data_IF_454386599375
#
_entry.id   IF_454386599375
#
_cell.length_a   1.000
_cell.length_b   1.000
_cell.length_c   1.000
_cell.angle_alpha   90.00
_cell.angle_beta   90.00
_cell.angle_gamma   90.00
#
_symmetry.space_group_name_H-M   'P 1'
#
loop_
_entity.id
_entity.type
_entity.pdbx_description
1 polymer ?
#
# COMPACT_ATOMS: atom_id res chain seq x y z
N UNK A 1 34.36 -12.10 -3.09
CA UNK A 1 33.70 -12.15 -4.61
C UNK A 1 31.94 -12.28 -5.21
N UNK A 2 31.62 -11.14 -5.15
CA UNK A 2 30.56 -11.22 -5.02
C UNK A 2 29.97 -11.47 -6.21
N UNK A 3 28.58 -12.46 -6.19
CA UNK A 3 27.74 -12.33 -7.55
C UNK A 3 26.49 -11.88 -7.74
N UNK A 4 26.71 -10.54 -8.07
CA UNK A 4 26.21 -9.50 -9.09
C UNK A 4 25.57 -10.57 -9.74
N UNK A 5 24.05 -10.85 -9.77
CA UNK A 5 23.78 -11.31 -11.17
C UNK A 5 23.05 -9.87 -11.83
N UNK A 6 24.27 -9.60 -13.00
CA UNK A 6 23.83 -8.83 -13.83
C UNK A 6 22.44 -9.19 -14.74
N UNK A 7 21.43 -7.98 -14.45
CA UNK A 7 20.46 -8.57 -15.51
C UNK A 7 20.73 -8.07 -16.54
N UNK A 8 19.83 -8.45 -18.14
CA UNK A 8 20.53 -8.56 -18.83
C UNK A 8 20.25 -6.64 -19.58
N UNK A 9 20.96 -6.45 -20.58
CA UNK A 9 20.86 -5.04 -21.18
C UNK A 9 18.96 -4.98 -21.45
N UNK A 10 18.57 -3.90 -20.84
CA UNK A 10 17.23 -3.86 -21.38
C UNK A 10 16.90 -2.28 -21.38
N UNK A 11 16.48 -1.53 -23.07
CA UNK A 11 16.44 0.18 -23.29
C UNK A 11 15.11 -0.19 -23.57
N UNK A 12 14.13 1.15 -23.58
CA UNK A 12 12.97 1.57 -23.76
C UNK A 12 13.55 2.38 -24.25
N UNK A 13 12.21 2.41 -25.68
CA UNK A 13 11.84 3.75 -26.20
C UNK A 13 10.43 4.68 -25.47
N UNK A 14 10.93 5.74 -25.08
CA UNK A 14 9.72 6.77 -24.38
C UNK A 14 9.44 7.88 -25.27
N UNK A 15 10.25 8.59 -26.07
CA UNK A 15 9.45 9.94 -26.88
C UNK A 15 10.59 10.38 -28.12
N UNK A 16 9.48 9.92 -29.16
CA UNK A 16 10.14 11.14 -30.64
C UNK A 16 11.15 9.91 -31.17
N UNK A 17 11.56 8.92 -30.86
CA UNK A 17 12.89 8.20 -31.54
C UNK A 17 14.42 8.68 -30.78
N UNK A 18 14.25 9.93 -29.67
CA UNK A 18 15.19 10.72 -29.46
C UNK A 18 15.29 10.24 -27.82
N UNK A 19 14.57 9.47 -26.83
CA UNK A 19 14.68 9.59 -25.23
C UNK A 19 14.83 8.01 -25.33
N UNK A 20 15.69 7.78 -24.54
CA UNK A 20 15.40 6.27 -24.31
C UNK A 20 15.56 5.78 -22.46
N UNK A 21 15.07 5.38 -22.11
CA UNK A 21 15.12 4.78 -20.48
C UNK A 21 16.04 3.43 -20.51
N UNK A 22 16.58 2.99 -19.92
CA UNK A 22 17.55 1.49 -19.49
C UNK A 22 17.84 1.53 -18.36
N UNK A 23 18.75 0.38 -18.50
CA UNK A 23 19.32 -0.16 -17.21
C UNK A 23 20.74 0.00 -17.41
N UNK A 24 21.72 -0.41 -16.03
CA UNK A 24 22.86 -0.38 -16.37
C UNK A 24 23.91 -1.46 -17.19
N UNK A 25 23.28 -2.41 -17.80
CA UNK A 25 23.92 -2.96 -18.28
C UNK A 25 23.16 -2.86 -19.80
N UNK A 26 22.61 -2.05 -20.42
CA UNK A 26 22.13 -1.45 -21.53
C UNK A 26 23.04 0.02 -21.91
N UNK A 27 23.67 0.30 -20.44
CA UNK A 27 24.39 1.57 -20.64
C UNK A 27 25.73 1.40 -20.33
N UNK A 28 26.22 -0.26 -20.04
CA UNK A 28 27.30 -0.84 -21.14
C UNK A 28 27.89 -1.56 -21.83
N UNK A 29 27.00 -1.36 -22.87
CA UNK A 29 26.59 -2.48 -24.58
C UNK A 29 26.61 -1.43 -25.51
N UNK A 30 28.17 -0.92 -25.42
CA UNK A 30 28.43 -0.31 -26.48
C UNK A 30 27.57 -0.60 -27.94
N UNK A 31 27.67 -2.00 -28.49
CA UNK A 31 26.74 -2.04 -29.57
C UNK A 31 25.43 -1.53 -30.07
N UNK A 32 24.81 -1.64 -28.48
CA UNK A 32 23.65 -1.01 -28.41
C UNK A 32 23.38 0.19 -28.61
N UNK A 33 24.63 1.09 -27.89
CA UNK A 33 24.47 2.65 -28.38
C UNK A 33 24.72 2.74 -29.74
N UNK A 34 25.53 2.16 -30.13
CA UNK A 34 25.73 2.69 -31.32
C UNK A 34 24.55 2.04 -32.52
N UNK A 35 24.29 0.80 -32.56
CA UNK A 35 22.80 0.56 -33.10
C UNK A 35 21.50 1.32 -32.89
N UNK A 36 21.57 1.71 -31.65
CA UNK A 36 20.46 2.84 -31.18
C UNK A 36 21.06 4.61 -31.75
N UNK A 37 22.05 4.51 -32.08
CA UNK A 37 22.85 6.13 -32.39
C UNK A 37 22.97 7.40 -31.17
N UNK A 38 22.89 6.33 -30.39
CA UNK A 38 22.90 7.24 -28.56
C UNK A 38 24.22 8.10 -28.72
N UNK A 39 23.72 9.86 -28.93
CA UNK A 39 24.71 10.28 -28.51
C UNK A 39 25.48 11.06 -27.20
N UNK A 40 24.60 10.48 -26.18
CA UNK A 40 24.32 11.36 -24.77
C UNK A 40 24.03 10.57 -23.51
N UNK A 41 24.59 10.63 -22.83
CA UNK A 41 23.75 9.72 -21.53
C UNK A 41 23.88 10.35 -19.98
N UNK A 42 22.34 10.21 -19.29
CA UNK A 42 22.53 10.51 -17.86
C UNK A 42 22.66 9.28 -17.22
N UNK A 43 23.64 8.94 -16.58
CA UNK A 43 23.80 7.88 -15.59
C UNK A 43 23.04 8.26 -13.83
N UNK A 44 22.32 7.99 -13.71
CA UNK A 44 21.62 8.03 -12.23
C UNK A 44 21.97 6.89 -11.39
N UNK A 45 23.03 7.14 -11.12
CA UNK A 45 23.78 5.74 -9.77
C UNK A 45 24.83 6.06 -8.79
N UNK A 46 24.67 5.52 -7.74
CA UNK A 46 25.54 5.82 -6.87
C UNK A 46 27.01 5.81 -7.65
N UNK A 47 28.07 6.68 -6.95
CA UNK A 47 29.08 6.40 -7.27
C UNK A 47 29.74 5.82 -9.21
N UNK A 48 28.66 7.04 -9.88
CA UNK A 48 28.67 7.26 -11.53
C UNK A 48 29.81 8.72 -11.18
N UNK A 49 30.66 8.60 -12.73
CA UNK A 49 31.29 9.84 -12.40
C UNK A 49 31.42 9.83 -14.34
N UNK A 50 30.87 11.13 -14.69
CA UNK A 50 30.82 11.80 -16.06
C UNK A 50 32.29 10.95 -16.83
N UNK A 51 32.25 10.86 -17.79
CA UNK A 51 33.66 10.33 -18.93
C UNK A 51 33.72 11.12 -20.07
N UNK A 52 32.89 12.23 -19.84
CA UNK A 52 33.11 13.35 -21.13
C UNK A 52 31.65 14.14 -20.96
N UNK A 53 31.61 15.24 -22.23
CA UNK A 53 30.96 16.17 -22.27
C UNK A 53 29.64 16.01 -22.61
N UNK A 54 29.55 14.49 -23.30
CA UNK A 54 28.18 13.97 -24.09
C UNK A 54 27.66 12.70 -22.48
N UNK A 55 28.28 12.95 -21.42
CA UNK A 55 28.23 11.88 -20.43
C UNK A 55 27.67 13.03 -19.21
N UNK A 56 26.40 12.99 -18.47
CA UNK A 56 25.89 13.64 -17.15
C UNK A 56 25.77 12.48 -16.25
N UNK A 57 26.59 12.38 -15.13
CA UNK A 57 26.35 11.74 -14.14
C UNK A 57 26.25 12.26 -12.95
N UNK A 58 24.62 11.67 -12.43
CA UNK A 58 24.05 11.93 -10.94
C UNK A 58 24.21 10.73 -10.01
N UNK A 59 25.10 10.99 -9.07
CA UNK A 59 25.29 10.53 -7.47
C UNK A 59 24.21 10.28 -6.87
N UNK A 60 23.21 9.28 -7.03
CA UNK A 60 22.26 8.91 -5.71
C UNK A 60 21.45 7.80 -5.52
N UNK A 61 21.64 7.50 -4.46
CA UNK A 61 20.56 6.22 -4.06
C UNK A 61 19.41 6.06 -4.27
N UNK A 62 18.98 4.81 -4.26
CA UNK A 62 17.87 4.77 -5.06
C UNK A 62 17.47 4.07 -3.63
N UNK A 63 17.15 5.54 -2.71
CA UNK A 63 16.56 5.17 -1.51
C UNK A 63 15.27 7.08 -1.29
N UNK A 64 14.32 6.33 -0.48
CA UNK A 64 12.79 7.30 0.00
C UNK A 64 14.00 8.37 0.15
N UNK A 65 14.99 8.42 1.07
CA UNK A 65 15.50 9.49 1.85
C UNK A 65 16.29 10.37 1.25
N UNK A 66 16.87 9.94 -0.76
CA UNK A 66 17.52 10.77 -1.40
C UNK A 66 17.17 11.99 -1.71
N UNK A 67 18.03 12.79 -2.32
CA UNK A 67 17.36 14.12 -2.17
C UNK A 67 18.11 13.55 -3.83
N UNK A 68 16.74 13.47 -4.88
CA UNK A 68 17.24 13.53 -6.24
C UNK A 68 16.71 15.47 -7.08
N UNK A 69 15.82 15.43 -6.13
CA UNK A 69 15.08 16.61 -6.84
C UNK A 69 16.08 18.00 -7.37
N UNK A 70 17.13 18.24 -6.02
CA UNK A 70 18.23 19.39 -6.40
C UNK A 70 19.01 18.92 -7.78
N UNK A 71 19.13 17.70 -8.32
CA UNK A 71 19.47 17.38 -9.75
C UNK A 71 18.77 17.52 -11.00
N UNK A 72 17.43 17.29 -10.53
CA UNK A 72 16.32 17.37 -11.54
C UNK A 72 16.63 18.27 -12.67
N UNK A 73 16.68 19.66 -12.54
CA UNK A 73 16.82 21.40 -13.44
C UNK A 73 18.33 21.04 -14.21
N UNK A 74 19.19 20.27 -13.66
CA UNK A 74 20.80 20.24 -14.95
C UNK A 74 20.19 18.62 -15.23
N UNK A 75 19.78 17.75 -15.66
CA UNK A 75 19.16 16.47 -15.79
C UNK A 75 18.63 16.75 -17.28
N UNK A 76 17.63 17.48 -16.74
CA UNK A 76 16.50 18.13 -17.60
C UNK A 76 17.10 19.71 -18.86
N UNK A 77 18.03 19.55 -18.21
CA UNK A 77 18.74 20.67 -19.29
C UNK A 77 19.59 20.09 -19.79
N UNK A 78 20.46 19.24 -19.55
CA UNK A 78 21.40 18.42 -20.26
C UNK A 78 20.45 17.66 -21.30
N UNK A 79 19.32 16.51 -20.96
CA UNK A 79 18.65 16.26 -22.06
C UNK A 79 18.13 17.21 -22.99
N UNK A 80 17.48 18.42 -22.79
CA UNK A 80 16.49 19.59 -24.07
C UNK A 80 17.74 19.60 -24.71
N UNK A 81 19.21 20.42 -24.20
CA UNK A 81 20.33 20.46 -25.23
C UNK A 81 20.78 19.60 -25.84
N UNK A 82 20.45 18.37 -25.53
CA UNK A 82 21.01 16.92 -26.74
C UNK A 82 19.89 16.78 -27.32
N UNK A 83 18.66 16.82 -27.48
CA UNK A 83 17.96 16.78 -27.85
C UNK A 83 17.09 17.87 -29.46
N UNK A 84 17.25 19.71 -28.58
CA UNK A 84 17.38 20.29 -29.63
C UNK A 84 18.93 20.31 -30.90
N UNK A 85 20.11 19.48 -30.40
CA UNK A 85 21.01 19.22 -31.36
C UNK A 85 20.97 18.04 -32.17
N UNK A 86 19.79 17.56 -31.67
CA UNK A 86 19.13 16.35 -32.98
C UNK A 86 19.99 15.09 -32.14
N UNK A 87 20.40 14.96 -31.07
CA UNK A 87 20.93 13.57 -30.11
C UNK A 87 20.24 12.74 -30.07
N UNK A 88 20.68 12.19 -29.36
CA UNK A 88 19.36 10.72 -28.61
C UNK A 88 20.17 10.27 -27.41
N UNK A 89 19.40 10.52 -26.49
CA UNK A 89 19.68 10.53 -25.03
C UNK A 89 19.32 9.24 -24.49
N UNK A 90 20.41 8.56 -23.57
CA UNK A 90 19.86 7.43 -22.80
C UNK A 90 20.04 7.81 -21.26
N UNK A 91 18.71 7.55 -20.58
CA UNK A 91 18.82 7.64 -19.15
C UNK A 91 18.52 6.68 -18.34
N UNK A 92 19.57 6.15 -18.01
CA UNK A 92 19.66 5.21 -17.10
C UNK A 92 19.90 4.83 -15.56
N UNK A 93 19.70 4.04 -14.64
CA UNK A 93 19.95 3.73 -13.66
C UNK A 93 20.61 2.13 -13.64
N UNK A 94 20.95 1.63 -12.16
CA UNK A 94 20.99 -0.15 -12.18
C UNK A 94 20.14 -0.96 -12.85
N UNK A 95 18.66 -0.65 -12.60
CA UNK A 95 18.16 -1.58 -12.82
C UNK A 95 16.63 -0.50 -14.05
N UNK A 96 16.98 0.59 -14.17
CA UNK A 96 16.16 1.36 -15.09
C UNK A 96 14.76 1.05 -14.62
N UNK A 97 14.26 2.05 -13.15
CA UNK A 97 13.17 1.29 -12.52
C UNK A 97 12.56 3.03 -11.85
N UNK A 98 13.55 2.99 -10.90
CA UNK A 98 12.84 4.29 -9.83
C UNK A 98 13.97 5.76 -10.72
N UNK A 99 15.37 5.37 -10.05
CA UNK A 99 15.86 6.79 -10.32
C UNK A 99 16.00 7.35 -11.86
N UNK A 100 16.07 7.00 -12.61
CA UNK A 100 16.28 6.96 -14.15
C UNK A 100 14.76 7.53 -14.56
N UNK A 101 13.79 6.70 -14.32
CA UNK A 101 12.45 6.98 -14.29
C UNK A 101 11.61 8.52 -13.63
N UNK A 102 12.38 8.76 -13.07
CA UNK A 102 12.30 9.82 -11.79
C UNK A 102 12.75 10.97 -12.83
N UNK A 103 13.79 11.16 -13.35
CA UNK A 103 14.51 11.92 -14.14
C UNK A 103 13.94 12.03 -15.50
N UNK A 104 13.37 11.22 -16.04
CA UNK A 104 12.45 10.95 -17.63
C UNK A 104 10.76 11.82 -16.97
N UNK A 105 10.49 11.36 -15.73
CA UNK A 105 9.11 11.85 -15.33
C UNK A 105 9.51 13.64 -15.16
N UNK A 106 10.56 14.00 -14.68
CA UNK A 106 11.08 15.64 -14.54
C UNK A 106 11.35 15.85 -15.50
N UNK A 107 11.58 15.42 -16.40
CA UNK A 107 11.78 15.95 -18.04
C UNK A 107 10.68 16.34 -18.73
N UNK A 108 10.04 15.10 -18.44
CA UNK A 108 8.40 15.33 -19.44
C UNK A 108 7.63 16.32 -18.38
N UNK A 109 7.17 16.60 -17.23
CA UNK A 109 6.81 17.69 -16.73
C UNK A 109 7.07 18.84 -16.80
N UNK A 110 8.74 18.94 -17.16
CA UNK A 110 9.09 20.48 -17.56
C UNK A 110 9.13 20.82 -18.81
N UNK A 111 8.87 20.22 -19.54
CA UNK A 111 9.39 20.32 -21.26
C UNK A 111 7.39 20.75 -21.86
N UNK A 112 6.51 19.46 -21.17
CA UNK A 112 5.11 19.45 -21.90
C UNK A 112 4.20 19.78 -20.81
N UNK A 113 4.63 20.13 -19.76
CA UNK A 113 3.55 20.76 -18.64
C UNK A 113 2.70 19.07 -18.27
N UNK A 114 3.54 18.23 -18.47
CA UNK A 114 2.82 17.29 -17.66
C UNK A 114 2.73 17.23 -16.24
N UNK A 115 1.53 16.76 -15.95
CA UNK A 115 1.71 16.37 -14.34
C UNK A 115 2.64 14.96 -14.10
N UNK A 116 2.94 14.79 -12.84
CA UNK A 116 3.76 13.66 -12.47
C UNK A 116 3.05 12.42 -12.76
N UNK A 117 1.69 12.49 -12.62
CA UNK A 117 1.67 10.88 -12.57
C UNK A 117 1.18 10.42 -14.10
N UNK A 118 0.81 12.04 -14.61
CA UNK A 118 0.12 11.56 -16.47
C UNK A 118 2.04 11.31 -16.99
N UNK A 119 3.14 11.72 -16.95
CA UNK A 119 4.69 11.97 -17.05
C UNK A 119 4.65 10.22 -17.00
N UNK A 120 4.53 9.82 -16.02
CA UNK A 120 4.89 8.67 -15.11
C UNK A 120 3.98 7.45 -15.84
N UNK A 121 2.73 7.85 -16.47
CA UNK A 121 1.74 6.57 -17.22
C UNK A 121 2.29 6.90 -18.58
N UNK A 122 2.51 7.47 -18.99
CA UNK A 122 3.12 7.92 -20.74
C UNK A 122 4.54 6.96 -20.77
N UNK A 123 5.17 6.93 -19.80
CA UNK A 123 6.29 6.52 -19.57
C UNK A 123 6.31 4.65 -19.38
N UNK A 124 5.59 4.61 -18.69
CA UNK A 124 4.59 3.06 -18.54
C UNK A 124 4.37 2.36 -19.76
N UNK A 125 4.02 3.29 -20.52
CA UNK A 125 3.45 2.54 -21.86
C UNK A 125 4.40 1.73 -22.54
N UNK A 126 5.26 2.31 -22.76
CA UNK A 126 6.76 1.61 -23.22
C UNK A 126 7.81 0.98 -21.84
N UNK A 127 7.75 0.78 -20.99
CA UNK A 127 8.60 0.56 -20.22
C UNK A 127 7.74 0.34 -18.95
N UNK A 128 6.48 -1.09 -18.82
CA UNK A 128 5.87 -1.33 -17.61
C UNK A 128 5.74 -1.22 -16.55
N UNK A 129 7.30 -1.82 -16.37
CA UNK A 129 8.33 -2.39 -14.86
C UNK A 129 8.49 -0.57 -14.08
N UNK A 130 8.30 0.36 -14.73
CA UNK A 130 8.79 1.80 -13.95
C UNK A 130 8.07 2.10 -12.94
N UNK A 131 9.03 2.35 -11.82
CA UNK A 131 8.90 2.50 -10.13
C UNK A 131 9.48 3.27 -9.45
N UNK A 132 9.19 4.64 -9.85
CA UNK A 132 9.84 5.50 -8.77
C UNK A 132 9.62 4.95 -6.92
N UNK A 133 10.64 5.18 -6.28
CA UNK A 133 10.21 5.10 -5.05
C UNK A 133 9.52 5.85 -4.48
N UNK A 134 8.49 5.77 -3.12
CA UNK A 134 7.88 7.07 -2.70
C UNK A 134 8.50 8.39 -2.48
N UNK A 135 9.39 8.12 -1.97
CA UNK A 135 10.18 9.49 -1.93
C UNK A 135 10.48 10.23 -3.15
N UNK A 136 10.99 9.89 -4.19
CA UNK A 136 11.18 10.39 -5.47
C UNK A 136 9.82 10.62 -5.98
N UNK A 137 8.64 9.91 -6.44
CA UNK A 137 7.05 10.58 -6.13
C UNK A 137 7.14 11.80 -5.37
N UNK A 138 7.21 11.87 -4.24
CA UNK A 138 6.57 13.22 -3.58
C UNK A 138 7.89 14.51 -4.15
N UNK A 139 9.02 14.58 -4.57
CA UNK A 139 9.86 15.21 -5.22
C UNK A 139 9.54 16.00 -6.45
N UNK A 140 8.87 15.02 -7.33
CA UNK A 140 8.07 15.75 -8.14
C UNK A 140 7.42 16.34 -7.86
N UNK A 141 6.36 16.17 -6.94
CA UNK A 141 5.29 17.01 -6.24
C UNK A 141 6.44 18.65 -6.16
N UNK A 142 7.25 18.23 -5.35
CA UNK A 142 8.00 19.87 -4.91
C UNK A 142 8.75 20.00 -6.33
N UNK A 143 8.94 19.48 -6.82
CA UNK A 143 9.76 20.00 -8.32
C UNK A 143 8.59 21.05 -9.02
N UNK A 144 7.55 20.61 -9.19
CA UNK A 144 6.55 21.40 -9.78
C UNK A 144 6.19 22.24 -8.82
N UNK A 145 6.29 22.65 -7.63
CA UNK A 145 5.67 23.39 -6.72
C UNK A 145 6.79 24.31 -6.91
N UNK A 146 8.15 24.40 -6.75
CA UNK A 146 9.39 24.97 -6.94
C UNK A 146 9.48 25.51 -8.55
N UNK A 147 8.40 26.02 -9.48
CA UNK A 147 8.77 25.72 -10.66
C UNK A 147 9.85 25.53 -11.65
N UNK A 148 9.95 23.82 -11.14
CA UNK A 148 10.85 23.08 -11.77
C UNK A 148 12.61 24.24 -11.42
N UNK A 149 12.42 24.57 -10.44
CA UNK A 149 13.97 25.58 -9.87
C UNK A 149 14.31 25.26 -8.36
N UNK A 150 14.24 24.29 -8.01
CA UNK A 150 13.89 23.47 -6.64
C UNK A 150 16.12 24.27 -5.90
N UNK A 151 15.83 24.99 -5.43
CA UNK A 151 16.98 26.11 -4.47
C UNK A 151 17.06 25.76 -2.84
N UNK A 152 17.91 26.27 -2.11
CA UNK A 152 18.32 26.56 -0.93
C UNK A 152 17.38 27.45 -0.10
N UNK A 153 16.66 28.87 -1.41
CA UNK A 153 16.03 29.76 -0.71
C UNK A 153 14.54 29.44 -1.65
N UNK A 154 14.08 28.58 -2.09
CA UNK A 154 12.72 28.02 -2.57
C UNK A 154 12.01 27.85 -1.07
N UNK A 155 10.65 28.53 -0.93
CA UNK A 155 10.09 27.74 0.21
C UNK A 155 9.75 26.54 0.46
N UNK A 156 9.21 25.69 -0.71
CA UNK A 156 8.34 24.46 -1.33
C UNK A 156 9.77 23.57 -0.74
N UNK A 157 10.96 23.55 -1.38
CA UNK A 157 11.95 23.17 -1.38
C UNK A 157 12.56 22.83 0.22
N UNK A 158 12.68 24.00 0.94
CA UNK A 158 13.26 23.89 2.17
C UNK A 158 12.43 23.66 3.03
N UNK A 159 10.86 23.49 2.84
CA UNK A 159 9.61 22.68 3.51
C UNK A 159 10.30 21.31 3.66
N UNK A 160 9.69 20.60 2.05
CA UNK A 160 10.14 19.47 1.70
C UNK A 160 11.15 18.71 2.85
N UNK A 161 12.45 19.81 2.33
CA UNK A 161 13.25 19.17 3.25
C UNK A 161 13.85 18.68 4.24
N UNK A 162 13.12 20.13 5.35
CA UNK A 162 12.75 19.61 6.84
C UNK A 162 11.86 18.73 7.22
N UNK A 163 10.49 18.20 6.18
CA UNK A 163 10.09 17.36 6.51
C UNK A 163 10.15 15.68 6.01
N UNK A 164 10.63 15.49 5.01
CA UNK A 164 10.64 14.64 4.22
C UNK A 164 11.02 12.61 4.44
N UNK A 165 12.31 13.19 6.35
CA UNK A 165 12.25 12.09 6.63
C UNK A 165 11.20 11.49 7.71
N UNK A 166 10.81 12.82 8.17
CA UNK A 166 9.46 11.94 9.39
C UNK A 166 8.41 11.52 8.06
N UNK A 167 8.39 11.90 6.60
CA UNK A 167 6.96 11.76 5.98
C UNK A 167 7.47 10.11 5.12
N UNK A 168 8.82 9.92 4.88
CA UNK A 168 9.13 8.81 4.58
C UNK A 168 9.11 7.85 5.35
N UNK A 169 9.29 8.17 7.00
CA UNK A 169 9.78 7.30 7.92
C UNK A 169 8.00 6.54 8.36
N UNK A 170 7.15 7.62 8.36
CA UNK A 170 5.85 7.32 8.64
C UNK A 170 5.07 6.12 7.63
N UNK A 171 5.97 6.11 6.43
CA UNK A 171 5.17 5.86 4.89
C UNK A 171 6.37 4.32 5.09
N UNK A 172 7.04 3.96 5.63
CA UNK A 172 8.34 2.66 5.88
C UNK A 172 7.12 2.03 6.86
N UNK A 173 7.40 3.25 7.89
CA UNK A 173 6.99 1.98 9.21
C UNK A 173 5.33 1.06 8.82
N UNK A 174 3.83 1.84 8.34
CA UNK A 174 3.47 1.33 7.34
C UNK A 174 3.31 -0.06 6.76
N UNK A 175 4.37 0.31 5.96
CA UNK A 175 4.36 -1.14 4.76
C UNK A 175 5.31 -2.37 5.80
N UNK A 176 6.33 -1.94 7.60
CA UNK A 176 6.82 -2.81 7.73
C UNK A 176 4.98 -3.59 8.98
N UNK A 177 4.64 -2.93 9.34
CA UNK A 177 3.75 -3.03 10.11
C UNK A 177 2.34 -4.20 9.38
N UNK A 178 2.21 -4.02 7.83
CA UNK A 178 1.71 -5.23 7.08
C UNK A 178 1.81 -6.49 7.64
N UNK A 179 1.53 -7.28 7.74
CA UNK A 179 1.91 -8.93 8.51
C UNK A 179 1.51 -9.77 7.89
N UNK A 180 2.28 -10.83 6.92
CA UNK A 180 1.65 -11.81 6.06
C UNK A 180 0.81 -12.64 7.08
N UNK A 181 0.29 -13.28 6.92
CA UNK A 181 -0.92 -14.14 7.56
C UNK A 181 -1.17 -15.07 7.20
N UNK A 182 -1.12 -15.38 6.05
CA UNK A 182 -0.54 -16.50 4.86
C UNK A 182 0.59 -16.45 4.05
N UNK A 183 1.57 -16.71 4.30
CA UNK A 183 2.98 -15.94 3.16
C UNK A 183 2.09 -16.17 1.65
N UNK A 184 2.80 -15.34 1.00
CA UNK A 184 2.32 -14.73 -0.28
C UNK A 184 0.54 -14.82 -0.87
N UNK A 185 0.13 -14.84 -0.26
CA UNK A 185 -1.64 -14.82 -0.31
C UNK A 185 -2.49 -13.91 0.77
N UNK A 186 -2.51 -13.97 1.94
CA UNK A 186 -3.06 -13.46 2.58
C UNK A 186 -1.80 -12.34 3.72
N UNK A 187 -2.41 -10.68 3.51
CA UNK A 187 -1.60 -9.90 4.44
C UNK A 187 -2.71 -8.69 5.50
N UNK A 188 -2.41 -8.64 6.90
CA UNK A 188 -3.57 -8.12 6.92
C UNK A 188 -2.52 -6.89 7.72
N UNK A 189 -3.36 -5.56 7.85
CA UNK A 189 -2.98 -4.66 8.23
C UNK A 189 -3.67 -3.48 9.09
N UNK A 190 -3.05 -2.82 10.06
CA UNK A 190 -3.94 -2.07 11.11
C UNK A 190 -4.15 -0.76 10.33
N UNK A 191 -3.86 -0.21 9.03
CA UNK A 191 -3.82 1.19 8.49
C UNK A 191 -3.37 0.49 7.07
N UNK A 192 -4.20 1.29 6.32
CA UNK A 192 -4.09 1.97 4.63
C UNK A 192 -3.53 3.18 4.56
N UNK A 193 -3.03 4.03 3.77
CA UNK A 193 -2.19 4.89 3.33
C UNK A 193 -3.94 5.68 2.80
N UNK A 194 -3.71 7.19 3.50
CA UNK A 194 -4.70 8.12 3.04
C UNK A 194 -4.30 8.96 1.40
N UNK A 195 -2.68 9.01 1.72
CA UNK A 195 -1.80 9.80 0.35
C UNK A 195 -1.89 8.85 -0.93
N UNK A 196 -2.65 8.76 -1.58
CA UNK A 196 -2.96 7.80 -3.44
C UNK A 196 -1.30 7.52 -3.84
N UNK A 197 0.02 8.10 -3.58
CA UNK A 197 1.23 7.35 -3.60
C UNK A 197 1.66 6.91 -2.83
N UNK A 198 1.68 6.92 -1.67
CA UNK A 198 1.84 5.89 -0.90
C UNK A 198 1.15 4.20 -0.75
N UNK A 199 -0.31 4.41 -0.57
CA UNK A 199 -1.19 3.20 -1.14
C UNK A 199 -0.46 2.77 -2.53
N UNK A 200 -0.26 3.61 -3.57
CA UNK A 200 0.48 2.74 -4.99
C UNK A 200 1.89 2.47 -4.46
N UNK A 201 2.40 2.63 -3.79
CA UNK A 201 3.86 2.16 -3.38
C UNK A 201 3.54 0.74 -2.48
N UNK A 202 2.83 1.07 -2.08
CA UNK A 202 2.64 0.31 -0.85
C UNK A 202 2.49 -1.06 -1.37
N UNK A 203 0.99 -1.05 -2.45
CA UNK A 203 0.04 -1.95 -3.37
C UNK A 203 1.36 -2.40 -4.20
N UNK A 204 2.20 -1.97 -4.76
CA UNK A 204 3.11 -2.47 -5.96
C UNK A 204 4.56 -2.80 -5.41
N UNK A 205 4.79 -2.71 -4.21
CA UNK A 205 5.85 -2.99 -3.48
C UNK A 205 5.53 -4.25 -2.37
N UNK A 206 4.63 -4.51 -2.02
CA UNK A 206 4.43 -5.69 -1.69
C UNK A 206 3.28 -6.30 -2.59
N UNK A 207 3.23 -6.53 -4.12
CA UNK A 207 2.61 -7.19 -5.04
C UNK A 207 1.31 -7.52 -4.84
N UNK A 208 0.16 -6.31 -3.98
CA UNK A 208 -1.15 -6.64 -3.42
C UNK A 208 -2.05 -5.97 -4.92
N UNK A 209 -2.35 -7.30 -5.21
CA UNK A 209 -3.30 -7.20 -6.23
C UNK A 209 -5.09 -7.64 -5.69
N UNK A 210 -5.79 -7.45 -4.60
CA UNK A 210 -6.90 -7.25 -3.85
C UNK A 210 -6.92 -6.37 -2.48
N UNK A 211 -7.65 -6.00 -2.36
CA UNK A 211 -7.56 -5.12 -1.23
C UNK A 211 -9.16 -5.13 -0.21
N UNK A 212 -9.21 -5.42 0.66
CA UNK A 212 -9.93 -6.04 2.17
C UNK A 212 -10.19 -4.51 2.40
N UNK A 213 -11.35 -3.15 2.60
CA UNK A 213 -11.38 -2.27 3.07
C UNK A 213 -12.50 -2.38 4.49
N UNK A 214 -12.15 -2.18 5.70
CA UNK A 214 -13.31 -2.86 6.77
C UNK A 214 -13.50 -1.26 7.11
N UNK A 215 -12.14 -0.29 7.04
CA UNK A 215 -11.97 1.19 7.43
C UNK A 215 -12.39 1.73 5.73
N UNK A 216 -13.57 2.24 5.40
CA UNK A 216 -13.04 1.89 3.87
C UNK A 216 -12.52 3.54 3.82
N UNK A 217 -11.26 3.41 2.89
CA UNK A 217 -10.82 4.72 2.38
C UNK A 217 -11.32 5.20 1.69
N UNK A 218 -11.54 6.31 1.04
CA UNK A 218 -12.03 7.44 -0.21
C UNK A 218 -11.18 7.03 -1.44
N UNK A 219 -10.02 6.05 -1.53
CA UNK A 219 -8.86 6.62 -2.20
C UNK A 219 -9.35 6.01 -3.81
N UNK A 220 -8.91 6.36 -4.92
CA UNK A 220 -9.63 5.73 -6.08
C UNK A 220 -8.05 4.71 -6.14
N UNK A 221 -8.00 3.37 -6.17
CA UNK A 221 -7.02 2.19 -6.47
C UNK A 221 -7.25 2.37 -7.95
N UNK A 222 -5.84 2.11 -8.55
CA UNK A 222 -5.98 1.60 -9.68
C UNK A 222 -6.54 0.73 -10.13
N UNK A 223 -6.83 0.67 -11.64
CA UNK A 223 -8.29 -0.17 -12.27
C UNK A 223 -8.10 -1.61 -11.86
N UNK A 224 -6.67 -1.69 -11.74
CA UNK A 224 -6.50 -3.09 -12.13
C UNK A 224 -6.26 -4.23 -10.75
N UNK A 225 -6.16 -3.37 -9.12
CA UNK A 225 -6.58 -3.37 -7.87
C UNK A 225 -8.08 -4.07 -7.86
N UNK A 226 -8.44 -4.98 -7.64
CA UNK A 226 -9.77 -5.44 -7.26
C UNK A 226 -9.97 -5.09 -5.62
N UNK A 227 -11.21 -4.50 -5.21
CA UNK A 227 -11.73 -4.29 -4.16
C UNK A 227 -12.96 -4.43 -3.17
N UNK A 228 -12.80 -4.79 -2.07
CA UNK A 228 -14.18 -4.99 -1.62
C UNK A 228 -14.03 -4.18 -0.23
N UNK A 229 -15.04 -3.36 0.14
CA UNK A 229 -15.90 -2.34 1.00
C UNK A 229 -16.13 -2.91 2.13
N UNK A 230 -15.91 -3.36 3.38
CA UNK A 230 -17.20 -3.32 4.68
C UNK A 230 -17.14 -2.57 5.14
N UNK A 231 -18.40 -1.97 4.24
CA UNK A 231 -19.33 -1.01 5.25
C UNK A 231 -20.12 -1.37 6.36
N UNK A 232 -19.25 -1.00 7.60
CA UNK A 232 -20.20 -1.07 9.09
C UNK A 232 -21.28 -0.05 9.02
N UNK A 233 -21.77 -0.39 9.44
CA UNK A 233 -23.52 0.10 10.11
C UNK A 233 -22.84 0.29 11.18
N UNK A 234 -23.95 1.06 12.41
CA UNK A 234 -23.66 1.64 13.94
C UNK A 234 -24.07 0.75 14.29
N UNK A 235 -25.25 -0.81 13.72
CA UNK A 235 -25.65 -1.85 14.57
C UNK A 235 -24.30 -3.15 15.17
N UNK A 236 -24.01 -3.39 16.10
CA UNK A 236 -23.11 -4.25 16.72
C UNK A 236 -23.19 -5.50 15.41
N UNK A 237 -23.67 -6.13 15.09
CA UNK A 237 -23.52 -7.78 14.26
C UNK A 237 -23.43 -6.92 12.66
N UNK A 238 -23.31 -5.74 12.43
CA UNK A 238 -22.85 -5.22 11.25
C UNK A 238 -21.21 -6.19 10.47
N UNK A 239 -20.53 -6.23 11.24
CA UNK A 239 -19.01 -6.88 10.99
C UNK A 239 -19.21 -8.39 10.69
N UNK A 240 -20.20 -8.88 11.58
CA UNK A 240 -20.70 -10.45 11.59
C UNK A 240 -21.10 -10.35 10.08
N UNK A 241 -22.47 -9.82 9.60
CA UNK A 241 -22.92 -10.02 8.75
C UNK A 241 -22.75 -9.63 7.60
N UNK A 242 -21.73 -8.78 7.45
CA UNK A 242 -20.88 -8.55 6.39
C UNK A 242 -19.95 -9.53 6.05
N UNK A 243 -19.18 -10.46 6.56
CA UNK A 243 -18.39 -11.04 7.21
C UNK A 243 -17.76 -12.18 6.10
N UNK A 244 -18.84 -12.83 5.77
CA UNK A 244 -19.14 -14.08 4.57
C UNK A 244 -18.70 -13.12 3.28
N UNK A 245 -19.13 -12.29 2.89
CA UNK A 245 -18.92 -11.40 1.87
C UNK A 245 -17.55 -11.38 1.47
N UNK A 246 -16.73 -10.76 2.40
CA UNK A 246 -15.52 -10.73 2.60
C UNK A 246 -14.85 -11.86 2.34
N UNK A 247 -14.94 -12.90 3.07
CA UNK A 247 -14.28 -14.14 3.45
C UNK A 247 -14.59 -14.85 1.66
N UNK A 248 -15.28 -15.06 1.11
CA UNK A 248 -15.86 -15.31 -0.32
C UNK A 248 -14.66 -14.20 -1.26
N UNK A 249 -14.81 -13.30 -1.07
CA UNK A 249 -13.44 -12.36 -2.08
C UNK A 249 -12.24 -12.72 -1.52
N UNK A 250 -11.87 -13.30 -0.64
CA UNK A 250 -10.77 -13.34 0.06
C UNK A 250 -10.22 -14.62 -0.88
N UNK A 251 -11.23 -15.84 -0.44
CA UNK A 251 -10.74 -17.30 -1.18
C UNK A 251 -10.85 -16.83 -2.86
N UNK A 252 -11.76 -16.11 -3.47
CA UNK A 252 -11.69 -15.99 -4.97
C UNK A 252 -10.15 -15.67 -5.46
N UNK A 253 -9.92 -14.22 -4.73
CA UNK A 253 -8.76 -13.57 -5.13
C UNK A 253 -7.57 -14.44 -4.74
N UNK A 254 -7.62 -15.41 -3.90
CA UNK A 254 -6.61 -16.47 -3.64
C UNK A 254 -6.23 -17.81 -4.91
N UNK A 255 -7.81 -17.76 -5.32
CA UNK A 255 -8.03 -19.02 -6.17
C UNK A 255 -7.50 -18.56 -7.57
N UNK A 256 -7.09 -16.95 -7.62
CA UNK A 256 -6.70 -16.38 -9.08
C UNK A 256 -4.94 -16.16 -8.44
N UNK A 257 -4.81 -16.87 -7.47
CA UNK A 257 -3.26 -16.40 -7.54
C UNK A 257 -2.77 -14.81 -6.79
N UNK A 258 -3.97 -14.21 -6.56
CA UNK A 258 -3.93 -13.07 -5.58
C UNK A 258 -3.28 -13.03 -4.36
N UNK A 259 -2.38 -11.52 -4.70
CA UNK A 259 -2.13 -11.50 -2.92
C UNK A 259 -3.13 -10.73 -2.59
N UNK A 260 -4.02 -10.59 -1.60
CA UNK A 260 -4.80 -10.12 -0.63
C UNK A 260 -4.54 -9.14 0.40
N UNK A 261 -4.58 -7.79 0.77
CA UNK A 261 -4.51 -7.18 1.76
C UNK A 261 -5.70 -7.10 2.59
N UNK A 262 -5.78 -7.44 3.83
CA UNK A 262 -6.98 -7.03 4.50
C UNK A 262 -6.93 -6.10 5.72
N UNK A 263 -7.49 -4.83 6.03
CA UNK A 263 -7.22 -3.89 6.36
C UNK A 263 -7.87 -2.96 7.21
N UNK A 264 -8.16 -2.42 8.37
CA UNK A 264 -8.73 -1.86 9.52
C UNK A 264 -7.99 -0.68 10.29
N UNK A 265 -8.78 0.34 10.43
CA UNK A 265 -7.98 1.34 11.60
C UNK A 265 -8.32 0.63 12.78
N UNK A 266 -9.11 -0.26 13.09
CA UNK A 266 -9.38 -1.40 14.22
C UNK A 266 -8.96 -2.55 13.84
N UNK A 267 -7.88 -3.08 13.89
CA UNK A 267 -6.87 -3.92 13.80
C UNK A 267 -8.03 -5.14 13.96
N UNK A 268 -8.67 -5.40 15.56
CA UNK A 268 -9.59 -6.20 16.08
C UNK A 268 -10.34 -6.60 14.57
N UNK A 269 -10.66 -6.00 13.66
CA UNK A 269 -11.82 -6.32 12.90
C UNK A 269 -10.94 -6.83 11.56
N UNK A 270 -10.13 -6.34 11.49
CA UNK A 270 -9.42 -6.87 10.26
C UNK A 270 -8.56 -8.67 10.99
N UNK A 271 -8.63 -8.71 12.04
CA UNK A 271 -8.22 -10.11 12.64
C UNK A 271 -9.47 -10.90 12.48
N UNK A 272 -10.65 -10.31 12.80
CA UNK A 272 -12.02 -10.86 12.85
C UNK A 272 -12.03 -11.50 11.15
N UNK A 273 -11.95 -10.67 10.28
CA UNK A 273 -12.59 -11.51 9.07
C UNK A 273 -11.37 -11.82 8.55
N UNK A 274 -9.84 -11.93 9.06
CA UNK A 274 -8.87 -13.32 8.63
C UNK A 274 -9.51 -14.46 9.29
N UNK A 275 -10.07 -14.60 10.39
CA UNK A 275 -9.86 -16.07 11.12
C UNK A 275 -11.40 -16.18 10.57
N UNK A 276 -12.47 -15.34 10.34
CA UNK A 276 -13.49 -15.96 9.74
C UNK A 276 -13.24 -16.35 8.48
N UNK A 277 -12.16 -16.12 7.16
CA UNK A 277 -12.14 -16.65 6.43
C UNK A 277 -11.16 -17.97 6.87
N UNK A 278 -10.11 -18.22 6.83
CA UNK A 278 -9.59 -19.44 8.03
C UNK A 278 -10.57 -20.33 8.23
N UNK A 279 -11.77 -19.48 9.05
CA UNK A 279 -13.13 -20.97 9.72
C UNK A 279 -13.73 -21.30 8.82
N UNK A 280 -13.93 -20.32 7.67
CA UNK A 280 -15.01 -20.95 6.91
C UNK A 280 -14.50 -21.88 5.55
N UNK A 281 -13.37 -21.15 5.07
CA UNK A 281 -12.52 -21.60 3.92
C UNK A 281 -11.43 -22.69 3.90
N UNK A 282 -10.78 -22.69 5.02
CA UNK A 282 -9.61 -23.71 5.69
C UNK A 282 -9.80 -24.78 6.71
N UNK A 283 -11.33 -24.48 7.00
CA UNK A 283 -12.23 -25.81 7.69
C UNK A 283 -11.21 -25.71 9.10
N UNK A 284 -10.46 -24.21 9.37
CA UNK A 284 -10.06 -24.54 10.86
C UNK A 284 -11.29 -23.95 12.07
N UNK A 285 -10.94 -24.92 12.96
CA UNK A 285 -11.51 -24.29 14.59
C UNK A 285 -11.17 -22.75 14.85
N UNK A 286 -11.94 -22.47 15.70
CA UNK A 286 -11.44 -20.93 16.62
C UNK A 286 -10.09 -21.20 16.68
N UNK A 287 -10.15 -22.10 17.17
CA UNK A 287 -8.80 -22.62 17.95
C UNK A 287 -7.17 -22.14 17.00
N UNK A 288 -7.59 -22.89 16.07
CA UNK A 288 -6.65 -23.22 15.30
C UNK A 288 -6.57 -21.45 14.20
N UNK A 289 -7.52 -20.88 14.07
CA UNK A 289 -7.44 -19.76 13.07
C UNK A 289 -6.96 -18.44 13.93
N UNK A 290 -6.76 -18.82 15.41
CA UNK A 290 -6.64 -17.29 16.24
C UNK A 290 -4.72 -18.26 16.63
N UNK A 291 -4.62 -19.17 16.50
CA UNK A 291 -3.03 -19.36 16.95
C UNK A 291 -2.10 -19.43 15.25
N UNK A 292 -2.59 -19.23 13.83
CA UNK A 292 -2.80 -18.68 12.92
C UNK A 292 -1.86 -17.10 12.86
N UNK A 293 -3.31 -16.43 13.54
CA UNK A 293 -3.45 -15.12 13.54
C UNK A 293 -2.13 -14.59 14.80
N UNK A 294 -2.07 -15.71 15.77
CA UNK A 294 -0.90 -14.84 17.09
C UNK A 294 0.61 -15.27 16.79
N UNK A 295 0.58 -16.32 15.99
CA UNK A 295 1.86 -16.75 15.46
C UNK A 295 2.43 -15.82 14.29
N UNK A 296 1.36 -15.01 13.83
CA UNK A 296 2.03 -13.64 13.23
C UNK A 296 1.93 -12.95 13.45
N UNK A 297 1.08 -12.37 14.37
CA UNK A 297 0.88 -11.17 15.33
C UNK A 297 0.86 -11.14 16.87
N UNK A 298 1.98 -11.49 17.60
CA UNK A 298 2.59 -11.81 18.96
C UNK A 298 1.78 -11.04 20.01
N UNK A 299 1.85 -9.92 19.57
CA UNK A 299 1.40 -8.81 20.52
C UNK A 299 0.00 -8.28 20.30
N UNK A 300 -1.02 -9.30 19.61
CA UNK A 300 -2.50 -8.93 19.28
C UNK A 300 -3.26 -9.84 20.75
N UNK A 301 -3.98 -8.25 21.01
CA UNK A 301 -4.80 -8.33 22.12
C UNK A 301 -6.18 -9.15 21.66
N UNK A 302 -6.57 -10.28 22.17
CA UNK A 302 -7.85 -10.82 21.81
C UNK A 302 -8.72 -10.44 22.95
N UNK A 303 -9.19 -9.52 22.70
CA UNK A 303 -10.88 -8.89 22.94
C UNK A 303 -11.98 -9.65 23.32
N UNK A 304 -12.82 -9.46 23.65
CA UNK A 304 -14.04 -10.25 23.99
C UNK A 304 -14.90 -9.88 23.32
N UNK A 305 -15.11 -8.53 22.43
CA UNK A 305 -15.23 -8.44 21.10
C UNK A 305 -14.80 -9.52 20.11
N UNK A 306 -13.63 -9.78 19.73
CA UNK A 306 -13.03 -10.27 18.38
C UNK A 306 -13.25 -11.87 19.01
N UNK A 307 -13.45 -12.68 20.02
CA UNK A 307 -13.69 -13.75 20.35
C UNK A 307 -14.90 -14.30 20.91
N UNK A 308 -16.08 -13.11 20.82
CA UNK A 308 -17.58 -13.20 20.50
C UNK A 308 -17.99 -13.17 18.95
N UNK A 309 -17.33 -12.55 18.10
CA UNK A 309 -17.92 -12.64 16.70
C UNK A 309 -17.03 -13.95 16.30
N UNK A 310 -15.86 -14.37 16.39
CA UNK A 310 -15.61 -15.76 15.82
C UNK A 310 -16.64 -17.04 16.59
N UNK A 311 -17.00 -17.32 17.57
CA UNK A 311 -18.04 -17.76 18.70
C UNK A 311 -19.19 -17.67 17.41
N UNK A 312 -20.18 -16.41 17.32
CA UNK A 312 -21.28 -16.42 16.75
C UNK A 312 -21.13 -16.71 15.06
N UNK A 313 -20.10 -16.68 14.34
CA UNK A 313 -20.02 -16.92 13.46
C UNK A 313 -20.06 -18.35 12.89
N UNK A 314 -19.09 -19.26 13.64
CA UNK A 314 -18.94 -20.67 14.20
C UNK A 314 -20.58 -21.12 14.52
N UNK A 315 -21.08 -20.41 15.39
CA UNK A 315 -22.56 -20.89 15.34
C UNK A 315 -23.60 -21.09 14.52
N UNK A 316 -23.19 -19.87 13.65
CA UNK A 316 -24.50 -19.65 12.58
C UNK A 316 -24.25 -20.63 11.24
N UNK A 317 -23.01 -21.38 11.25
CA UNK A 317 -22.68 -22.27 9.83
C UNK A 317 -21.57 -21.45 9.19
N UNK A 318 -20.89 -20.40 9.34
CA UNK A 318 -20.25 -18.98 9.13
C UNK A 318 -21.52 -18.52 8.01
N UNK A 319 -22.31 -18.19 7.98
CA UNK A 319 -23.73 -17.68 6.85
C UNK A 319 -24.43 -16.78 8.30
N UNK A 320 -23.76 -15.86 8.96
CA UNK A 320 -24.48 -15.63 10.11
C UNK A 320 -25.83 -14.53 9.42
N UNK A 321 -26.95 -14.22 9.58
CA UNK A 321 -28.11 -13.20 9.28
C UNK A 321 -28.45 -12.38 10.42
N UNK A 322 -28.88 -11.18 10.27
CA UNK A 322 -29.60 -10.45 11.33
C UNK A 322 -30.61 -10.96 12.17
N UNK A 323 -31.30 -12.27 11.54
CA UNK A 323 -32.32 -12.33 12.13
C UNK A 323 -32.09 -13.97 12.68
N UNK A 324 -30.83 -14.12 13.10
CA UNK A 324 -30.86 -15.45 13.30
C UNK A 324 -30.87 -15.90 14.90
N UNK A 325 -31.38 -16.75 15.35
CA UNK A 325 -31.37 -16.39 16.54
C UNK A 325 -30.52 -16.13 17.30
N UNK A 326 -29.43 -17.05 17.43
CA UNK A 326 -28.26 -16.08 18.18
C UNK A 326 -27.19 -15.00 18.29
N UNK A 327 -27.58 -14.45 17.04
CA UNK A 327 -27.09 -12.75 16.40
C UNK A 327 -28.40 -12.00 17.29
N UNK A 328 -29.32 -12.63 16.92
CA UNK A 328 -30.97 -11.36 17.58
C UNK A 328 -31.13 -11.77 19.25
N UNK A 329 -30.19 -12.95 19.96
CA UNK A 329 -29.93 -13.10 21.31
C UNK A 329 -28.69 -12.41 22.00
N UNK A 330 -27.69 -12.24 20.98
CA UNK A 330 -26.88 -10.91 21.34
C UNK A 330 -26.87 -9.60 21.00
N UNK A 331 -27.46 -9.21 20.41
CA UNK A 331 -28.41 -7.86 19.95
C UNK A 331 -28.97 -7.71 21.07
N UNK A 332 -29.69 -8.38 20.97
CA UNK A 332 -30.89 -7.78 22.27
C UNK A 332 -32.23 -7.77 21.55
N UNK A 333 -32.67 -7.86 20.20
CA UNK A 333 -33.42 -8.45 19.66
C UNK A 333 -34.37 -9.68 20.37
N UNK A 334 -34.52 -9.85 21.09
CA UNK A 334 -35.62 -10.46 21.83
C UNK A 334 -36.87 -10.04 21.32
N UNK A 335 -37.51 -10.95 19.99
CA UNK A 335 -38.98 -10.90 20.27
C UNK A 335 -39.57 -10.91 21.71
N UNK A 336 -40.59 -9.60 22.04
CA UNK A 336 -41.29 -9.74 23.29
C UNK A 336 -42.63 -10.69 22.47
N UNK A 337 -42.70 -12.27 22.42
CA UNK A 337 -43.71 -12.52 21.97
C UNK A 337 -43.47 -14.24 22.31
N UNK A 338 -44.53 -14.75 22.77
CA UNK A 338 -44.52 -15.97 23.28
C UNK A 338 -43.61 -16.40 24.39
N UNK A 339 -44.49 -16.46 25.68
CA UNK A 339 -44.57 -17.12 27.40
C UNK A 339 -46.25 -16.52 27.61
N UNK A 340 -47.37 -17.24 26.82
CA UNK A 340 -48.36 -17.40 27.57
C UNK A 340 -48.51 -18.69 28.78
N UNK A 341 -49.28 -18.21 30.12
CA UNK A 341 -48.64 -18.73 31.44
C UNK A 341 -47.45 -19.39 31.93
N UNK A 342 -47.34 -19.36 33.01
CA UNK A 342 -48.58 -19.51 34.60
C UNK A 342 -48.20 -18.28 35.51
N UNK A 343 -49.13 -18.17 36.08
CA UNK A 343 -49.05 -17.24 37.91
C UNK A 343 -48.70 -18.42 38.44
N UNK A 344 -48.33 -17.68 39.46
CA UNK A 344 -47.55 -17.97 40.84
C UNK A 344 -46.02 -17.88 40.60
N UNK A 345 -45.20 -17.35 41.44
CA UNK A 345 -45.22 -16.46 43.10
C UNK A 345 -45.20 -15.58 43.34
N UNK A 346 -45.90 -14.75 43.71
CA UNK A 346 -45.86 -13.48 44.58
C UNK A 346 -46.06 -14.05 46.14
N UNK A 347 -44.99 -14.29 46.72
CA UNK A 347 -44.72 -14.29 48.17
C UNK A 347 -43.14 -14.99 48.77
N UNK A 348 -42.15 -14.17 48.75
CA UNK A 348 -41.59 -14.39 49.78
C UNK A 348 -40.34 -12.95 49.76
N UNK A 349 -40.32 -12.35 50.81
CA UNK A 349 -39.07 -11.79 51.08
C UNK A 349 -39.65 -10.16 50.96
N UNK A 350 -40.94 -9.44 51.45
CA UNK A 350 -40.47 -8.33 52.48
C UNK A 350 -40.56 -8.44 53.63
N UNK A 351 -39.34 -8.77 54.26
CA UNK A 351 -39.02 -8.65 55.84
C UNK A 351 -37.63 -8.20 56.22
N UNK A 352 -37.76 -7.12 56.78
CA UNK A 352 -36.38 -6.57 57.54
C UNK A 352 -35.20 -5.77 56.88
N UNK A 353 -35.93 -4.45 56.63
CA UNK A 353 -35.31 -3.54 56.88
C UNK A 353 -35.60 -3.08 58.37
N UNK A 354 -34.51 -2.02 59.13
CA UNK A 354 -34.17 -1.88 60.36
C UNK A 354 -33.43 -2.65 61.65
N UNK A 355 -32.31 -2.35 61.54
CA UNK A 355 -31.81 -2.30 62.78
C UNK A 355 -30.02 -1.68 62.64
N UNK A 356 -30.34 -0.28 63.04
CA UNK A 356 -29.25 0.20 64.08
C UNK A 356 -27.65 0.77 63.15
N UNK A 357 -27.50 2.19 63.08
CA UNK A 357 -26.56 3.14 63.22
C UNK A 357 -25.82 2.89 64.52
N UNK A 358 -24.47 3.27 64.28
CA UNK A 358 -23.73 3.78 65.44
C UNK A 358 -22.74 3.00 66.63
N UNK A 359 -21.48 3.31 66.34
CA UNK A 359 -20.10 3.25 67.19
C UNK A 359 -19.84 1.48 67.12
N UNK A 360 -18.09 1.91 66.59
CA UNK A 360 -17.01 2.86 67.03
C UNK A 360 -16.14 3.24 65.69
#
# INVERSE_FOLDING_TARGET
MDSQSFSPPSIDHVVDNQLYIGNLASAKASELQECLGITHIVSVCQNSHSTGPNHLAISVADSEYEDILIHLPKACKFIQNALDDSGRVLVHCVMGVSRSTTVLVAYLMQSRRMSPNAALRLIQQSRPSVMPNYGFLKQLDVFAECDYYPSSDNPSYVYWKRMQEQHVTRFLNQMIDTTPIIPEQLLLSSEFPDDIKQAYSLIQELGITHVVSISPCELRLPPFIERHDVRLSHQKESLLTLMPAACIFIRDAIAKKGLVLVHSLVECNAAIVVCGYLMQQQKMTITQSCRVLEDALPLFNRTSNFARHLELFDSCGHTPTADHPVVREWTGHIQAGVLNGTQRDKDRHRRIRDHTTKYQ
#
